data_IF_679584799204
#
_entry.id   IF_679584799204
#
_cell.length_a   1.000
_cell.length_b   1.000
_cell.length_c   1.000
_cell.angle_alpha   90.00
_cell.angle_beta   90.00
_cell.angle_gamma   90.00
#
_symmetry.space_group_name_H-M   'P 1'
#
loop_
_entity.id
_entity.type
_entity.pdbx_description
1 polymer ?
#
# COMPACT_ATOMS: atom_id res chain seq x y z
N UNK A 1 8.57 -2.89 -0.90
CA UNK A 1 7.22 -2.79 -1.60
C UNK A 1 7.05 -2.30 -3.17
N UNK A 2 6.23 -3.09 -4.13
CA UNK A 2 5.82 -2.23 -5.60
C UNK A 2 5.24 -0.94 -5.26
N UNK A 3 5.62 -0.38 -5.92
CA UNK A 3 5.31 1.05 -6.06
C UNK A 3 4.11 1.28 -6.53
N UNK A 4 3.52 0.59 -7.11
CA UNK A 4 1.72 1.22 -7.08
C UNK A 4 1.19 0.57 -5.64
N UNK A 5 1.59 -0.07 -5.07
CA UNK A 5 1.20 -0.67 -4.02
C UNK A 5 1.51 0.57 -2.88
N UNK A 6 2.84 1.44 -2.81
CA UNK A 6 3.30 2.24 -2.07
C UNK A 6 2.32 3.56 -2.27
N UNK A 7 2.22 3.47 -3.59
CA UNK A 7 1.66 5.17 -4.05
C UNK A 7 -0.33 4.65 -3.46
N UNK A 8 -0.46 3.70 -3.78
CA UNK A 8 -1.65 3.50 -3.12
C UNK A 8 -2.55 3.65 -1.95
N UNK A 9 -1.29 3.59 -0.88
CA UNK A 9 -1.42 3.68 0.40
C UNK A 9 -1.26 4.78 1.08
N UNK A 10 0.03 5.23 0.14
CA UNK A 10 0.21 6.50 0.18
C UNK A 10 -0.94 8.16 0.37
N UNK A 11 -1.62 8.01 -0.70
CA UNK A 11 -2.56 8.42 -1.50
C UNK A 11 -4.18 8.05 -0.42
N UNK A 12 -4.14 7.12 0.40
CA UNK A 12 -5.13 6.59 0.62
C UNK A 12 -4.87 7.06 2.04
N UNK A 13 -3.96 6.61 2.56
CA UNK A 13 -3.74 6.57 4.37
C UNK A 13 -2.74 7.92 5.05
N UNK A 14 -2.29 8.61 3.98
CA UNK A 14 -1.72 9.88 4.05
C UNK A 14 -1.91 11.08 3.89
N UNK A 15 -2.89 10.80 2.94
CA UNK A 15 -3.29 12.21 1.96
C UNK A 15 -5.08 11.58 2.15
N UNK A 16 -5.27 11.18 2.39
CA UNK A 16 -6.76 10.93 3.16
C UNK A 16 -8.06 10.57 1.75
N UNK A 17 -7.64 10.16 0.35
CA UNK A 17 -8.24 9.98 -0.84
C UNK A 17 -9.04 9.25 -0.82
N UNK A 18 -10.54 9.37 -1.54
CA UNK A 18 -11.30 8.12 -1.72
C UNK A 18 -11.21 7.27 -3.00
N UNK A 19 -11.22 6.20 -3.35
CA UNK A 19 -11.24 5.09 -3.99
C UNK A 19 -11.31 5.35 -5.41
N UNK A 20 -12.25 6.10 -5.46
CA UNK A 20 -12.75 6.98 -7.18
C UNK A 20 -11.44 7.95 -7.46
N UNK A 21 -10.86 8.89 -6.57
CA UNK A 21 -10.18 9.99 -6.74
C UNK A 21 -8.64 8.69 -6.69
N UNK A 22 -8.35 8.13 -6.18
CA UNK A 22 -7.35 7.23 -6.01
C UNK A 22 -7.21 6.40 -7.67
N UNK A 23 -8.50 6.00 -8.29
CA UNK A 23 -8.42 5.43 -9.49
C UNK A 23 -8.41 6.23 -10.51
N UNK A 24 -8.26 7.50 -10.52
CA UNK A 24 -8.22 8.72 -11.34
C UNK A 24 -6.91 8.78 -11.45
N UNK A 25 -6.41 9.00 -10.10
CA UNK A 25 -4.55 9.49 -10.18
C UNK A 25 -4.11 8.51 -10.72
N UNK A 26 -4.31 7.60 -10.78
CA UNK A 26 -3.19 6.25 -11.14
C UNK A 26 -3.43 5.54 -12.16
N UNK A 27 -4.49 5.86 -12.92
CA UNK A 27 -5.40 5.46 -14.57
C UNK A 27 -5.76 4.13 -14.07
N UNK A 28 -6.66 3.46 -13.19
CA UNK A 28 -6.66 2.06 -12.61
C UNK A 28 -8.31 2.01 -12.45
N UNK A 29 -8.79 0.32 -12.37
CA UNK A 29 -10.27 0.84 -11.56
C UNK A 29 -10.26 1.07 -10.23
N UNK A 30 -11.51 1.41 -9.73
CA UNK A 30 -11.24 1.40 -8.20
C UNK A 30 -11.11 -0.03 -7.71
N UNK A 31 -11.94 -1.05 -8.03
CA UNK A 31 -11.39 -2.60 -8.17
C UNK A 31 -10.31 -2.79 -7.75
N UNK A 32 -9.74 -2.22 -8.87
CA UNK A 32 -7.91 -2.76 -8.65
C UNK A 32 -7.49 -1.70 -7.73
N UNK A 33 -7.30 -0.60 -7.30
CA UNK A 33 -7.11 0.34 -6.39
C UNK A 33 -7.27 -0.49 -4.48
N UNK A 34 -8.50 -1.25 -4.32
CA UNK A 34 -8.80 -2.15 -3.46
C UNK A 34 -8.00 -3.01 -3.44
N UNK A 35 -7.55 -3.79 -4.40
CA UNK A 35 -6.35 -5.02 -4.51
C UNK A 35 -5.29 -4.72 -3.76
N UNK A 36 -4.81 -3.46 -4.54
CA UNK A 36 -3.47 -2.80 -4.36
C UNK A 36 -3.69 -2.47 -2.19
N UNK A 37 -4.35 -1.79 -2.22
CA UNK A 37 -4.33 -1.33 -0.73
C UNK A 37 -4.51 -2.61 0.09
N UNK A 38 -4.85 -3.82 0.01
CA UNK A 38 -4.88 -4.86 0.57
C UNK A 38 -4.12 -5.34 0.63
N UNK A 39 -3.03 -5.78 -0.78
CA UNK A 39 -1.68 -6.42 -1.12
C UNK A 39 -1.00 -5.14 -0.43
N UNK A 40 -0.50 -4.12 -0.01
CA UNK A 40 -0.03 -3.22 0.39
C UNK A 40 0.35 -3.64 1.67
N UNK A 41 -1.14 -3.38 2.76
CA UNK A 41 -1.40 -3.45 4.15
C UNK A 41 -0.73 -5.07 4.37
N UNK A 42 -0.93 -5.71 3.57
CA UNK A 42 -0.73 -7.04 4.14
C UNK A 42 1.09 -7.56 3.83
N UNK A 43 1.72 -6.78 2.88
CA UNK A 43 2.98 -6.72 2.84
C UNK A 43 3.57 -5.65 3.86
N UNK A 44 3.02 -4.58 4.29
CA UNK A 44 3.50 -3.62 5.48
C UNK A 44 3.33 -4.83 6.63
N UNK A 45 2.27 -5.09 6.99
CA UNK A 45 2.46 -6.12 8.26
C UNK A 45 3.25 -7.52 8.12
N UNK A 46 3.69 -7.95 7.24
CA UNK A 46 4.56 -9.04 7.14
C UNK A 46 6.18 -8.12 7.63
N UNK A 47 6.26 -6.89 7.11
CA UNK A 47 7.54 -5.92 7.44
C UNK A 47 7.41 -6.20 8.68
N UNK A 48 6.85 -5.46 9.65
CA UNK A 48 6.46 -5.77 10.55
C UNK A 48 6.42 -6.48 11.76
N UNK A 49 6.02 -7.29 11.27
CA UNK A 49 6.13 -8.80 11.61
C UNK A 49 7.34 -9.47 12.17
N UNK A 50 8.22 -9.22 10.48
CA UNK A 50 9.48 -9.40 10.31
C UNK A 50 10.59 -8.74 11.23
N UNK A 51 10.05 -7.50 10.98
CA UNK A 51 11.39 -6.18 12.58
C UNK A 51 11.00 -6.84 13.76
N UNK A 52 9.78 -6.93 13.95
CA UNK A 52 9.15 -7.63 15.69
C UNK A 52 10.17 -8.84 15.91
N UNK A 53 10.10 -9.70 14.96
CA UNK A 53 11.04 -11.10 14.93
C UNK A 53 12.64 -10.76 14.86
N UNK A 54 13.10 -9.98 14.25
CA UNK A 54 14.72 -10.37 13.75
C UNK A 54 14.99 -9.04 14.57
N UNK A 55 14.48 -7.66 14.48
CA UNK A 55 15.51 -6.57 14.78
C UNK A 55 15.68 -5.98 13.59
N UNK A 56 15.36 -6.49 12.14
CA UNK A 56 15.92 -5.97 11.29
C UNK A 56 15.13 -5.26 10.74
N UNK A 57 15.16 -4.50 9.89
CA UNK A 57 14.16 -3.56 9.06
C UNK A 57 14.64 -4.83 7.68
N UNK A 58 13.11 -5.06 6.95
CA UNK A 58 13.27 -5.15 5.22
C UNK A 58 14.03 -4.12 4.55
N UNK A 59 14.62 -4.05 4.13
CA UNK A 59 15.43 -3.42 3.49
C UNK A 59 14.90 -3.25 1.59
N UNK A 60 14.65 -2.23 1.36
CA UNK A 60 13.79 -2.23 0.31
C UNK A 60 14.25 -1.53 -1.14
#
# INVERSE_FOLDING_TARGET
MPEQQKLTLQLREQQGYALAEISNILDVSESNVRVLIHRARNRLYRMIEHFQTTGECCLF
#
